data_IF_347941274605
#
_entry.id   IF_347941274605
#
_cell.length_a   1.000
_cell.length_b   1.000
_cell.length_c   1.000
_cell.angle_alpha   90.00
_cell.angle_beta   90.00
_cell.angle_gamma   90.00
#
_symmetry.space_group_name_H-M   'P 1'
#
loop_
_entity.id
_entity.type
_entity.pdbx_description
1 polymer ?
#
# COMPACT_ATOMS: atom_id res chain seq x y z
N UNK A 1 38.64 -36.22 -67.34
CA UNK A 1 36.88 -35.87 -67.46
C UNK A 1 36.36 -36.75 -65.50
N UNK A 2 36.46 -35.22 -64.61
CA UNK A 2 36.00 -36.25 -63.23
C UNK A 2 34.74 -35.38 -62.66
N UNK A 3 33.69 -35.58 -62.54
CA UNK A 3 32.16 -34.99 -62.29
C UNK A 3 32.26 -34.33 -60.85
N UNK A 4 32.67 -33.05 -60.43
CA UNK A 4 31.92 -32.62 -59.20
C UNK A 4 30.50 -32.66 -58.62
N UNK A 5 30.88 -33.67 -57.62
CA UNK A 5 29.33 -33.68 -57.13
C UNK A 5 29.26 -32.37 -55.73
N UNK A 6 28.08 -31.34 -56.37
CA UNK A 6 27.56 -30.50 -55.76
C UNK A 6 26.98 -31.00 -54.51
N UNK A 7 27.36 -30.93 -53.25
CA UNK A 7 26.27 -31.03 -52.07
C UNK A 7 25.91 -30.11 -51.72
N UNK A 8 24.50 -29.71 -51.86
CA UNK A 8 23.63 -29.07 -51.24
C UNK A 8 23.01 -29.10 -49.69
N UNK A 9 24.09 -28.33 -48.88
CA UNK A 9 23.42 -28.48 -47.47
C UNK A 9 22.33 -27.69 -47.30
N UNK A 10 21.34 -28.62 -47.19
CA UNK A 10 20.11 -28.09 -46.90
C UNK A 10 19.70 -27.64 -45.12
N UNK A 11 20.25 -26.18 -44.99
CA UNK A 11 19.79 -25.79 -43.04
C UNK A 11 18.38 -26.23 -42.93
N UNK A 12 17.92 -27.24 -41.89
CA UNK A 12 16.35 -27.40 -41.74
C UNK A 12 17.08 -25.71 -40.28
N UNK A 13 15.78 -24.91 -40.68
CA UNK A 13 15.36 -24.20 -39.78
C UNK A 13 14.24 -24.74 -38.75
N UNK A 14 14.59 -24.87 -37.78
CA UNK A 14 13.69 -25.50 -36.75
C UNK A 14 12.70 -24.74 -36.62
N UNK A 15 11.89 -24.05 -36.51
CA UNK A 15 10.75 -23.56 -36.00
C UNK A 15 10.24 -23.98 -34.62
N UNK A 16 11.01 -23.51 -33.67
CA UNK A 16 10.58 -23.99 -32.38
C UNK A 16 9.08 -23.02 -32.05
N UNK A 17 7.80 -23.91 -31.90
CA UNK A 17 6.83 -23.09 -31.56
C UNK A 17 6.96 -22.14 -30.31
N UNK A 18 6.28 -20.85 -30.22
CA UNK A 18 6.28 -19.87 -29.34
C UNK A 18 4.72 -20.51 -28.65
N UNK A 19 5.22 -21.11 -27.46
CA UNK A 19 3.73 -21.12 -27.10
C UNK A 19 3.21 -20.02 -26.52
N UNK A 20 2.31 -19.28 -26.40
CA UNK A 20 2.06 -17.90 -25.48
C UNK A 20 1.68 -18.39 -24.30
N UNK A 21 2.61 -17.84 -23.75
CA UNK A 21 3.17 -17.70 -21.58
C UNK A 21 1.71 -16.66 -21.44
N UNK A 22 0.96 -17.64 -21.66
CA UNK A 22 -0.43 -16.99 -20.51
C UNK A 22 0.35 -16.57 -19.15
N UNK A 23 -0.17 -15.68 -18.47
CA UNK A 23 0.42 -14.78 -17.96
C UNK A 23 -0.40 -15.72 -16.49
N UNK A 24 0.07 -15.80 -15.35
CA UNK A 24 -0.20 -16.89 -14.21
C UNK A 24 -1.13 -15.50 -13.24
N UNK A 25 -2.59 -16.54 -13.59
CA UNK A 25 -3.54 -15.34 -12.60
C UNK A 25 -2.88 -15.76 -10.82
N UNK A 26 -2.95 -14.92 -9.73
CA UNK A 26 -2.99 -14.50 -8.40
C UNK A 26 -4.45 -14.18 -8.12
N UNK A 27 -5.07 -15.06 -6.81
CA UNK A 27 -6.34 -14.79 -6.75
C UNK A 27 -5.36 -13.60 -4.97
N UNK A 28 -6.19 -12.55 -5.11
CA UNK A 28 -5.84 -11.85 -4.09
C UNK A 28 -6.78 -11.41 -3.00
N UNK A 29 -6.88 -11.90 -1.52
CA UNK A 29 -7.76 -11.05 -0.94
C UNK A 29 -7.92 -9.86 -0.47
N UNK A 30 -8.78 -9.22 -0.23
CA UNK A 30 -8.34 -7.78 0.44
C UNK A 30 -10.01 -7.18 1.06
N UNK A 31 -9.26 -6.35 2.22
CA UNK A 31 -10.51 -5.39 2.58
C UNK A 31 -11.58 -5.02 2.06
N UNK A 32 -12.52 -4.93 1.69
CA UNK A 32 -13.49 -4.84 0.91
C UNK A 32 -14.10 -2.98 1.13
N UNK A 33 -13.38 -3.10 2.62
CA UNK A 33 -13.88 -1.68 2.87
C UNK A 33 -12.23 -0.50 3.57
N UNK A 34 -11.46 -0.56 2.79
CA UNK A 34 -10.18 0.13 3.63
C UNK A 34 -9.35 1.20 2.56
N UNK A 35 -10.21 2.23 2.29
CA UNK A 35 -10.17 3.39 1.64
C UNK A 35 -8.72 4.06 2.56
N UNK A 36 -8.24 4.83 1.42
CA UNK A 36 -8.09 4.77 -0.08
C UNK A 36 -7.09 3.52 -0.81
N UNK A 37 -6.56 2.87 0.48
CA UNK A 37 -5.88 1.52 0.08
C UNK A 37 -6.67 0.34 -1.04
N UNK A 38 -8.02 -0.19 -0.67
CA UNK A 38 -8.83 -1.54 -1.12
C UNK A 38 -9.83 -0.86 -0.68
N UNK A 39 -11.15 -0.90 -1.78
CA UNK A 39 -12.58 -0.82 -1.52
C UNK A 39 -12.82 -1.51 -2.52
N UNK A 40 -14.39 -2.52 -2.56
CA UNK A 40 -14.77 -2.75 -3.65
C UNK A 40 -16.16 -2.03 -3.85
N UNK A 41 -16.24 -1.64 -4.60
CA UNK A 41 -17.37 -0.65 -5.34
C UNK A 41 -18.03 -1.01 -6.79
N UNK A 42 -19.41 -1.34 -6.99
CA UNK A 42 -19.62 -1.70 -7.93
C UNK A 42 -19.18 -3.07 -8.56
N UNK A 43 -18.80 -4.12 -7.38
CA UNK A 43 -18.07 -5.07 -8.34
C UNK A 43 -16.51 -5.31 -8.52
N UNK A 44 -16.03 -4.08 -8.58
CA UNK A 44 -14.71 -4.12 -8.79
C UNK A 44 -13.60 -3.69 -7.51
N UNK A 45 -12.63 -3.67 -7.95
CA UNK A 45 -11.57 -3.55 -6.64
C UNK A 45 -11.17 -2.03 -7.40
N UNK A 46 -10.81 -1.13 -5.98
CA UNK A 46 -10.12 -0.12 -6.54
C UNK A 46 -9.31 0.25 -5.32
N UNK A 47 -8.71 1.66 -5.46
CA UNK A 47 -7.81 2.03 -4.17
C UNK A 47 -5.88 2.21 -5.01
N UNK A 48 -5.69 2.88 -3.73
CA UNK A 48 -4.08 2.89 -4.18
C UNK A 48 -3.21 1.88 -4.23
N UNK A 49 -3.51 0.89 -3.04
CA UNK A 49 -2.69 0.20 -2.95
C UNK A 49 -3.00 -1.09 -4.85
N UNK A 50 -4.40 -1.03 -4.59
CA UNK A 50 -5.02 -1.69 -5.84
C UNK A 50 -4.42 -1.72 -7.12
N UNK A 51 -4.13 -0.40 -7.49
CA UNK A 51 -3.53 0.43 -8.50
C UNK A 51 -1.60 -0.11 -8.65
N UNK A 52 -1.35 0.26 -7.40
CA UNK A 52 0.26 -0.03 -7.13
C UNK A 52 0.38 -1.81 -7.44
N UNK A 53 0.09 -2.48 -6.93
CA UNK A 53 -0.05 -3.88 -7.19
C UNK A 53 -0.29 -3.86 -8.48
N UNK A 54 -1.59 -3.86 -8.96
CA UNK A 54 -1.68 -4.13 -10.24
C UNK A 54 -0.35 -3.75 -11.71
N UNK A 55 0.43 -2.59 -11.22
CA UNK A 55 1.39 -2.24 -12.27
C UNK A 55 2.64 -2.81 -11.56
N UNK A 56 3.13 -3.53 -10.60
CA UNK A 56 4.14 -4.51 -9.84
C UNK A 56 3.63 -5.92 -10.46
N UNK A 57 2.56 -6.39 -10.31
CA UNK A 57 2.25 -7.71 -11.09
C UNK A 57 2.53 -7.14 -12.78
N UNK A 58 1.50 -6.28 -13.42
CA UNK A 58 2.19 -6.55 -14.57
C UNK A 58 3.76 -6.67 -15.14
N UNK A 59 4.25 -6.01 -14.33
CA UNK A 59 6.01 -6.02 -14.63
C UNK A 59 6.72 -7.36 -14.30
N UNK A 60 5.61 -8.19 -13.57
CA UNK A 60 6.32 -9.41 -12.88
C UNK A 60 5.82 -10.82 -13.72
N UNK A 61 4.36 -9.95 -14.98
CA UNK A 61 4.34 -11.00 -16.18
C UNK A 61 3.11 -11.88 -15.52
N UNK A 62 2.28 -11.12 -14.58
CA UNK A 62 1.57 -11.77 -13.33
C UNK A 62 -0.40 -11.12 -13.52
N UNK A 63 -1.28 -11.83 -13.78
CA UNK A 63 -2.12 -11.24 -13.46
C UNK A 63 -3.33 -11.54 -12.27
N UNK A 64 -3.04 -10.24 -11.59
CA UNK A 64 -4.23 -10.35 -10.22
C UNK A 64 -6.17 -10.37 -10.43
N UNK A 65 -6.34 -11.31 -9.78
CA UNK A 65 -7.87 -11.43 -9.62
C UNK A 65 -8.25 -11.32 -8.20
N UNK A 66 -8.90 -10.09 -7.62
CA UNK A 66 -9.18 -9.69 -6.29
C UNK A 66 -10.50 -10.98 -6.12
N UNK A 67 -10.38 -10.90 -4.74
CA UNK A 67 -11.36 -11.51 -3.83
C UNK A 67 -11.59 -10.50 -2.63
N UNK A 68 -12.29 -9.42 -2.80
CA UNK A 68 -13.03 -8.52 -1.56
C UNK A 68 -14.02 -9.62 -0.59
N UNK A 69 -13.81 -9.06 0.38
CA UNK A 69 -14.09 -9.88 1.43
C UNK A 69 -13.83 -8.92 2.82
N UNK A 70 -14.74 -9.15 4.20
CA UNK A 70 -14.76 -8.40 5.19
C UNK A 70 -13.55 -8.83 5.60
N UNK A 71 -12.39 -7.82 6.30
CA UNK A 71 -11.06 -7.95 7.19
C UNK A 71 -10.77 -9.25 7.60
N UNK A 72 -11.67 -9.46 8.32
CA UNK A 72 -11.84 -10.55 9.72
C UNK A 72 -11.73 -12.30 9.15
N UNK A 73 -12.16 -12.12 7.77
CA UNK A 73 -12.57 -12.88 6.32
C UNK A 73 -10.95 -13.67 5.55
N UNK A 74 -10.31 -12.29 5.64
CA UNK A 74 -8.94 -12.65 5.12
C UNK A 74 -8.47 -13.65 5.53
N UNK A 75 -7.91 -13.63 6.51
CA UNK A 75 -7.23 -15.33 6.94
C UNK A 75 -8.09 -16.79 6.41
N UNK A 76 -9.36 -16.67 6.72
CA UNK A 76 -9.85 -18.17 6.19
C UNK A 76 -10.06 -18.33 4.71
N UNK A 77 -9.96 -16.93 4.09
CA UNK A 77 -10.50 -17.16 2.78
C UNK A 77 -8.96 -17.79 2.27
N UNK A 78 -7.53 -17.07 2.66
CA UNK A 78 -6.68 -18.13 2.51
C UNK A 78 -6.41 -19.54 2.82
N UNK A 79 -6.78 -19.55 4.34
CA UNK A 79 -6.96 -21.24 4.59
C UNK A 79 -7.75 -22.46 3.98
N UNK A 80 -8.99 -21.67 3.55
CA UNK A 80 -9.96 -22.06 2.68
C UNK A 80 -9.48 -22.41 0.75
N UNK A 81 -7.91 -21.86 0.98
CA UNK A 81 -7.85 -22.00 -0.58
C UNK A 81 -8.06 -20.95 -1.65
N UNK A 82 -9.64 -20.13 -1.23
CA UNK A 82 -10.02 -19.24 -2.01
C UNK A 82 -9.12 -17.91 -2.34
N UNK A 83 -8.39 -17.59 -2.26
CA UNK A 83 -7.47 -16.87 -2.68
C UNK A 83 -5.90 -17.71 -2.40
N UNK A 84 -4.97 -17.03 -3.23
CA UNK A 84 -3.36 -17.29 -2.94
C UNK A 84 -2.47 -16.43 -1.89
N UNK A 85 -3.05 -15.05 -1.94
CA UNK A 85 -2.24 -14.33 -1.13
C UNK A 85 -3.18 -13.30 -0.71
N UNK A 86 -2.84 -12.17 0.11
CA UNK A 86 -3.87 -11.09 1.15
C UNK A 86 -3.08 -9.86 1.01
N UNK A 87 -3.55 -8.55 0.55
CA UNK A 87 -3.30 -7.47 -0.18
C UNK A 87 -3.94 -6.61 0.20
N UNK A 88 -3.80 -4.96 0.70
CA UNK A 88 -2.84 -4.75 1.31
C UNK A 88 -2.74 -5.09 2.99
N UNK A 89 -1.38 -5.67 3.39
CA UNK A 89 -1.49 -6.38 4.68
C UNK A 89 -0.46 -5.64 5.31
N UNK A 90 -0.72 -5.19 6.38
CA UNK A 90 -0.03 -4.32 7.26
C UNK A 90 1.47 -5.49 7.90
N UNK A 91 2.87 -5.25 7.48
CA UNK A 91 3.38 -6.15 8.20
C UNK A 91 3.99 -5.70 9.58
N UNK A 92 4.18 -6.80 10.72
CA UNK A 92 3.97 -6.59 11.93
C UNK A 92 4.92 -8.17 12.64
N UNK A 93 5.33 -8.36 14.05
CA UNK A 93 6.39 -9.31 14.26
C UNK A 93 4.82 -10.69 14.54
N UNK A 94 3.98 -10.66 14.75
CA UNK A 94 3.11 -11.60 14.72
C UNK A 94 2.66 -12.16 13.98
N UNK A 95 2.40 -11.07 12.40
CA UNK A 95 1.89 -11.24 11.24
C UNK A 95 3.03 -12.51 10.24
N UNK A 96 4.70 -11.81 10.90
CA UNK A 96 5.92 -12.64 10.47
C UNK A 96 5.70 -14.06 10.88
N UNK A 97 4.60 -14.36 11.98
CA UNK A 97 4.76 -15.86 12.47
C UNK A 97 4.11 -16.66 11.72
N UNK A 98 3.06 -16.18 10.78
CA UNK A 98 2.19 -17.11 9.73
C UNK A 98 2.06 -16.60 8.54
N UNK A 99 2.45 -15.57 7.85
CA UNK A 99 2.93 -14.92 6.56
C UNK A 99 4.23 -14.69 6.25
N UNK A 100 4.68 -14.96 5.02
CA UNK A 100 5.81 -14.48 4.25
C UNK A 100 5.47 -12.93 3.78
N UNK A 101 6.14 -12.07 3.25
CA UNK A 101 5.57 -10.64 2.66
C UNK A 101 6.37 -10.65 1.62
N UNK A 102 5.89 -9.47 0.37
CA UNK A 102 6.76 -9.04 -0.62
C UNK A 102 7.38 -7.45 0.21
N UNK A 103 8.14 -7.60 -0.04
CA UNK A 103 8.78 -5.87 -0.27
C UNK A 103 7.63 -4.98 0.35
N UNK A 104 7.54 -3.79 1.22
CA UNK A 104 6.56 -3.09 1.03
C UNK A 104 5.92 -2.27 -0.42
N UNK A 105 4.82 -2.30 -0.84
CA UNK A 105 3.97 -1.86 -2.21
C UNK A 105 3.77 -0.41 -1.52
N UNK A 106 2.68 0.08 -0.53
CA UNK A 106 2.68 1.31 0.45
C UNK A 106 3.87 1.56 1.52
N UNK A 107 3.63 2.44 1.98
CA UNK A 107 4.08 2.64 3.56
C UNK A 107 3.07 3.84 4.27
N UNK A 108 2.34 3.65 4.72
CA UNK A 108 1.80 4.13 5.38
C UNK A 108 2.07 5.17 6.81
N UNK A 109 0.84 5.27 7.76
CA UNK A 109 1.56 5.10 8.95
C UNK A 109 0.83 6.75 9.26
N UNK A 110 1.20 6.90 10.40
CA UNK A 110 0.92 7.82 11.67
C UNK A 110 1.67 9.28 11.21
N UNK A 111 1.14 10.66 11.07
CA UNK A 111 2.06 11.81 10.61
C UNK A 111 1.07 12.81 11.10
N UNK A 112 2.18 14.30 10.73
CA UNK A 112 1.09 15.22 11.78
C UNK A 112 1.01 15.97 11.03
N UNK A 113 -0.23 16.51 10.85
CA UNK A 113 -0.96 17.51 10.31
C UNK A 113 -0.55 19.01 11.29
N UNK A 114 -0.49 20.29 10.61
CA UNK A 114 -0.60 21.18 11.57
C UNK A 114 -0.94 21.97 10.39
N UNK A 115 -1.67 23.55 10.98
CA UNK A 115 -2.60 24.90 10.36
C UNK A 115 -1.26 25.46 9.37
N UNK A 116 -1.35 25.72 8.56
CA UNK A 116 -0.31 26.34 7.58
C UNK A 116 -0.53 28.02 8.29
N UNK A 117 0.88 28.48 8.02
CA UNK A 117 1.94 27.85 7.45
C UNK A 117 2.64 27.55 8.26
N UNK A 118 2.24 27.74 9.33
CA UNK A 118 3.39 26.40 10.06
C UNK A 118 4.09 25.25 9.76
N UNK A 119 5.19 25.15 10.20
CA UNK A 119 6.18 24.12 9.80
C UNK A 119 5.94 22.81 10.60
N UNK A 120 5.96 21.78 9.65
CA UNK A 120 5.33 20.30 10.05
C UNK A 120 6.23 19.97 11.31
N UNK A 121 5.73 19.26 12.59
CA UNK A 121 6.77 19.19 14.05
C UNK A 121 7.57 18.03 13.56
N UNK A 122 9.01 17.88 13.70
CA UNK A 122 9.83 16.60 13.40
C UNK A 122 9.24 15.40 14.45
N UNK A 123 8.06 15.05 14.51
CA UNK A 123 7.93 13.70 15.37
C UNK A 123 6.65 14.35 17.12
N UNK A 124 6.33 13.24 17.53
CA UNK A 124 5.58 13.62 18.71
C UNK A 124 6.24 14.21 19.74
N UNK A 125 7.65 14.11 19.76
CA UNK A 125 8.25 15.16 21.01
C UNK A 125 8.69 15.97 20.77
N UNK A 126 8.33 17.23 19.73
CA UNK A 126 8.06 18.08 19.45
C UNK A 126 6.53 18.82 20.06
N UNK A 127 5.72 18.27 20.33
CA UNK A 127 4.45 18.39 20.96
C UNK A 127 4.09 18.16 22.09
N UNK A 128 5.27 17.83 22.90
CA UNK A 128 5.15 18.42 24.55
C UNK A 128 4.13 19.02 24.87
N UNK A 129 2.93 18.68 26.19
CA UNK A 129 2.73 19.97 26.65
C UNK A 129 1.46 20.14 25.40
N UNK A 130 1.25 20.16 24.23
CA UNK A 130 0.68 20.50 23.06
C UNK A 130 -0.84 19.79 23.11
N UNK A 131 -1.99 20.47 22.74
CA UNK A 131 -3.10 19.45 22.17
C UNK A 131 -2.77 18.99 20.94
N UNK A 132 -3.10 17.53 20.71
CA UNK A 132 -2.89 16.48 19.20
C UNK A 132 -3.71 15.77 19.04
N UNK A 133 -5.09 16.21 18.32
CA UNK A 133 -6.27 15.40 18.28
C UNK A 133 -6.00 14.33 17.14
N UNK A 134 -6.38 13.06 17.41
CA UNK A 134 -6.82 12.05 16.34
C UNK A 134 -7.70 10.99 16.52
N UNK A 135 -8.27 10.48 15.18
CA UNK A 135 -9.43 9.83 14.88
C UNK A 135 -9.49 8.04 16.11
N UNK A 136 -10.75 7.96 16.52
CA UNK A 136 -10.45 6.54 17.37
C UNK A 136 -10.23 5.57 16.56
N UNK A 137 -10.03 5.73 14.98
CA UNK A 137 -9.61 4.43 14.33
C UNK A 137 -8.34 4.63 14.09
N UNK A 138 -7.89 3.03 13.58
CA UNK A 138 -6.98 2.40 13.62
C UNK A 138 -5.51 2.61 14.95
N UNK A 139 -4.39 2.35 14.60
CA UNK A 139 -3.37 2.08 15.84
C UNK A 139 -3.00 3.77 16.59
N UNK A 140 -3.55 4.69 15.86
CA UNK A 140 -2.36 6.01 16.60
C UNK A 140 -2.61 5.97 17.99
N UNK A 141 -4.00 6.30 18.08
CA UNK A 141 -4.24 6.73 19.85
C UNK A 141 -3.36 5.79 20.66
N UNK A 142 -3.38 4.88 20.95
CA UNK A 142 -2.64 3.54 21.49
C UNK A 142 -0.82 3.97 21.45
N UNK A 143 -0.84 3.76 20.33
CA UNK A 143 0.63 4.36 19.90
C UNK A 143 1.23 5.24 20.44
N UNK A 144 0.24 6.46 20.40
CA UNK A 144 0.93 7.91 20.98
C UNK A 144 0.90 8.09 22.54
N UNK A 145 -0.25 7.20 23.28
CA UNK A 145 -0.50 7.23 24.47
C UNK A 145 0.75 6.37 25.06
N UNK A 146 1.19 5.59 24.49
CA UNK A 146 2.66 4.51 24.92
C UNK A 146 3.49 5.20 24.68
N UNK A 147 4.06 6.04 23.50
CA UNK A 147 4.99 6.54 23.42
C UNK A 147 5.47 7.92 23.90
N UNK A 148 4.49 8.84 23.94
CA UNK A 148 4.17 10.26 24.23
C UNK A 148 3.54 10.70 25.20
N UNK A 149 3.32 9.84 26.06
CA UNK A 149 2.45 10.38 27.42
C UNK A 149 2.19 12.16 27.33
N UNK A 150 3.72 12.72 27.44
CA UNK A 150 3.33 14.09 27.50
C UNK A 150 2.63 15.20 26.76
N UNK A 151 2.29 13.99 25.79
CA UNK A 151 1.49 15.19 24.49
C UNK A 151 -0.49 14.68 25.31
N UNK A 152 -0.95 16.18 25.45
CA UNK A 152 -2.30 16.24 25.15
C UNK A 152 -3.35 15.32 24.67
N UNK A 153 -3.60 14.18 24.66
CA UNK A 153 -4.43 13.63 23.25
C UNK A 153 -5.22 13.61 23.52
N UNK A 154 -6.15 14.24 22.42
CA UNK A 154 -7.78 14.03 22.24
C UNK A 154 -8.05 13.26 21.71
N UNK A 155 -8.70 12.37 21.93
CA UNK A 155 -9.78 11.04 20.54
C UNK A 155 -11.06 11.52 20.38
N UNK A 156 -10.93 11.68 19.00
CA UNK A 156 -12.31 12.26 18.14
C UNK A 156 -12.87 11.11 17.44
N UNK A 157 -14.00 11.30 17.24
CA UNK A 157 -15.08 10.09 16.25
C UNK A 157 -14.58 9.40 14.87
N UNK A 158 -13.79 10.73 13.97
CA UNK A 158 -13.50 10.30 12.84
C UNK A 158 -12.60 11.93 12.31
N UNK A 159 -12.18 12.06 11.12
CA UNK A 159 -11.13 12.67 10.37
C UNK A 159 -11.68 14.24 10.51
N UNK A 160 -12.99 14.32 9.88
CA UNK A 160 -13.76 15.62 9.92
C UNK A 160 -13.35 15.89 11.61
N UNK A 161 -14.20 15.61 12.46
CA UNK A 161 -13.92 16.24 13.71
C UNK A 161 -12.53 16.94 14.11
N UNK A 162 -11.12 15.85 13.93
CA UNK A 162 -9.80 16.04 14.20
C UNK A 162 -9.73 17.33 13.39
N UNK A 163 -10.33 17.58 11.91
CA UNK A 163 -9.53 18.60 10.74
C UNK A 163 -9.94 19.92 11.82
N UNK A 164 -11.85 19.45 12.05
CA UNK A 164 -12.31 21.16 12.24
C UNK A 164 -11.44 21.83 13.63
N UNK A 165 -10.94 20.66 14.40
CA UNK A 165 -10.47 21.36 15.65
C UNK A 165 -9.15 21.79 15.81
N UNK A 166 -8.68 21.02 14.59
CA UNK A 166 -7.18 21.65 14.02
C UNK A 166 -7.51 22.96 13.66
N UNK A 167 -8.03 23.10 12.53
CA UNK A 167 -8.47 24.34 11.88
C UNK A 167 -9.28 25.80 13.14
N UNK A 168 -10.01 25.52 13.73
CA UNK A 168 -10.50 25.97 14.94
C UNK A 168 -9.38 26.50 16.00
N UNK A 169 -8.36 26.28 15.63
CA UNK A 169 -7.04 26.31 16.95
C UNK A 169 -7.60 25.61 18.41
N UNK A 170 -8.40 24.53 18.79
CA UNK A 170 -8.21 23.82 19.63
C UNK A 170 -7.38 23.01 19.95
N UNK A 171 -6.95 22.59 18.58
CA UNK A 171 -5.59 21.60 18.31
C UNK A 171 -4.45 22.05 18.10
N UNK A 172 -3.09 21.98 18.80
CA UNK A 172 -2.36 22.29 18.43
C UNK A 172 -1.48 21.48 16.83
N UNK A 173 -1.75 20.05 16.93
CA UNK A 173 -1.73 19.28 15.68
C UNK A 173 -2.66 18.25 15.56
N UNK A 174 -2.99 17.68 14.15
CA UNK A 174 -3.54 16.31 14.35
C UNK A 174 -2.67 15.10 13.69
N UNK A 175 -2.58 14.28 14.04
CA UNK A 175 -1.87 12.75 13.93
C UNK A 175 -3.39 11.99 13.17
N UNK A 176 -2.62 11.72 12.00
CA UNK A 176 -3.99 11.49 10.95
C UNK A 176 -3.18 9.90 10.45
N UNK A 177 -3.71 9.51 9.59
CA UNK A 177 -3.13 8.36 8.88
C UNK A 177 -2.61 9.25 7.61
N UNK A 178 -1.41 8.77 7.14
CA UNK A 178 -0.81 10.12 6.27
C UNK A 178 -1.41 10.03 4.63
N UNK A 179 -1.69 9.04 4.33
CA UNK A 179 -2.75 9.19 2.88
C UNK A 179 -3.77 9.67 3.08
N UNK A 180 -4.83 9.66 4.29
CA UNK A 180 -6.44 9.99 4.16
C UNK A 180 -5.59 11.12 4.45
N UNK A 181 -4.86 11.80 5.29
CA UNK A 181 -5.17 13.11 5.93
C UNK A 181 -4.35 14.12 4.80
N UNK A 182 -3.72 13.31 4.05
CA UNK A 182 -2.87 14.21 2.60
C UNK A 182 -4.09 14.20 2.09
N UNK A 183 -4.79 12.94 1.38
CA UNK A 183 -6.05 13.19 0.61
C UNK A 183 -7.19 14.66 1.20
N UNK A 184 -7.78 14.32 2.22
CA UNK A 184 -8.69 15.80 3.04
C UNK A 184 -8.02 16.46 2.93
N UNK A 185 -6.68 17.06 3.35
CA UNK A 185 -6.22 18.21 3.53
C UNK A 185 -5.91 18.94 1.80
N UNK A 186 -5.66 18.42 1.05
CA UNK A 186 -5.39 18.29 -0.36
C UNK A 186 -6.70 19.02 -1.15
N UNK A 187 -8.00 18.12 -0.72
CA UNK A 187 -8.89 18.17 -1.39
C UNK A 187 -10.07 19.20 -0.65
N UNK A 188 -9.90 19.43 0.56
CA UNK A 188 -11.05 20.37 1.60
C UNK A 188 -10.28 20.44 2.38
N UNK A 189 -9.32 21.12 2.39
CA UNK A 189 -8.51 22.19 3.23
C UNK A 189 -7.23 22.57 2.55
N UNK A 190 -7.24 23.02 1.04
CA UNK A 190 -6.35 23.31 0.63
C UNK A 190 -5.83 24.34 1.02
N UNK A 191 -4.55 24.63 1.41
CA UNK A 191 -3.75 25.84 1.86
C UNK A 191 -3.85 26.50 3.06
N UNK A 192 -5.06 25.37 3.55
CA UNK A 192 -4.87 25.73 5.53
C UNK A 192 -3.97 24.93 5.77
N UNK A 193 -3.84 23.66 5.77
CA UNK A 193 -2.46 22.64 6.17
C UNK A 193 -1.68 22.39 5.66
N UNK A 194 -0.47 22.34 6.53
CA UNK A 194 0.96 22.06 6.06
C UNK A 194 0.49 20.35 6.34
N UNK A 195 1.35 20.00 4.89
CA UNK A 195 1.26 18.39 4.50
C UNK A 195 2.89 18.18 5.59
N UNK A 196 2.44 16.92 6.04
CA UNK A 196 3.87 16.36 6.60
C UNK A 196 4.71 16.04 5.91
N UNK A 197 6.16 16.29 6.08
CA UNK A 197 7.39 14.93 5.34
C UNK A 197 7.59 14.15 6.13
N UNK A 198 7.38 13.93 6.48
CA UNK A 198 7.57 12.51 7.77
C UNK A 198 6.34 11.97 8.15
N UNK A 199 6.69 10.32 8.57
CA UNK A 199 6.07 9.55 9.44
C UNK A 199 6.10 9.93 11.09
N UNK A 200 5.80 9.74 11.89
CA UNK A 200 6.15 9.85 13.38
C UNK A 200 5.76 7.96 13.39
N UNK A 201 5.60 7.01 12.84
CA UNK A 201 4.46 5.60 12.88
C UNK A 201 4.86 5.41 11.13
N UNK A 202 5.73 4.33 11.16
CA UNK A 202 5.48 4.07 9.44
C UNK A 202 4.61 2.53 10.22
N UNK A 203 4.11 2.20 9.24
CA UNK A 203 2.88 1.00 8.89
C UNK A 203 3.22 0.68 7.35
N UNK A 204 4.57 -0.40 6.76
CA UNK A 204 4.70 -0.78 5.81
C UNK A 204 3.32 -1.75 5.44
N UNK A 205 2.79 -1.51 4.07
CA UNK A 205 1.69 -2.42 3.43
C UNK A 205 1.98 -3.37 2.09
N UNK A 206 1.98 -4.88 2.31
CA UNK A 206 2.62 -5.76 1.67
C UNK A 206 1.63 -6.35 1.22
N UNK A 207 2.20 -7.62 0.10
CA UNK A 207 1.52 -8.58 -0.36
C UNK A 207 1.85 -9.62 0.72
N UNK A 208 0.85 -10.65 1.20
CA UNK A 208 1.49 -11.51 1.91
C UNK A 208 0.86 -12.92 1.37
N UNK A 209 1.77 -13.90 1.82
CA UNK A 209 1.71 -15.61 0.97
C UNK A 209 1.81 -16.17 2.64
N UNK A 210 0.64 -17.36 3.51
CA UNK A 210 1.39 -18.14 4.13
C UNK A 210 2.33 -18.18 3.91
N UNK A 211 2.52 -18.77 5.08
CA UNK A 211 4.67 -18.98 5.92
C UNK A 211 5.03 -20.20 4.84
N UNK A 212 5.79 -19.96 4.67
CA UNK A 212 6.60 -21.31 3.88
C UNK A 212 5.83 -21.18 2.06
N UNK A 213 5.30 -20.52 1.77
CA UNK A 213 4.92 -21.06 0.81
C UNK A 213 4.71 -19.67 -0.84
N UNK A 214 4.32 -19.98 -1.99
CA UNK A 214 5.00 -19.34 -2.62
C UNK A 214 5.74 -18.04 -2.84
N UNK A 215 7.14 -18.88 -2.68
CA UNK A 215 8.87 -18.05 -2.28
C UNK A 215 9.08 -17.29 -3.70
N UNK A 216 8.68 -18.33 -4.61
CA UNK A 216 8.43 -17.70 -5.78
C UNK A 216 7.68 -16.38 -7.06
N UNK A 217 6.97 -16.40 -5.89
CA UNK A 217 5.78 -15.13 -6.41
C UNK A 217 6.16 -13.86 -5.90
N UNK A 218 6.67 -13.97 -4.59
CA UNK A 218 7.35 -13.23 -3.90
C UNK A 218 7.95 -12.53 -4.09
N UNK A 219 9.68 -12.81 -5.12
CA UNK A 219 10.46 -12.85 -5.99
C UNK A 219 10.58 -11.99 -6.47
N UNK A 220 9.21 -12.51 -7.52
CA UNK A 220 8.85 -11.74 -9.00
C UNK A 220 8.14 -10.75 -8.81
N UNK A 221 7.13 -10.91 -7.71
CA UNK A 221 6.47 -9.04 -7.36
C UNK A 221 7.85 -8.31 -6.55
N UNK A 222 8.62 -8.55 -6.22
CA UNK A 222 9.46 -7.91 -5.37
C UNK A 222 10.16 -7.19 -6.32
N UNK A 223 10.88 -8.06 -7.50
CA UNK A 223 11.30 -7.58 -9.21
C UNK A 223 10.18 -6.04 -9.73
N UNK A 224 9.23 -6.61 -9.87
CA UNK A 224 8.00 -5.70 -10.19
C UNK A 224 7.84 -4.67 -9.22
N UNK A 225 8.04 -4.74 -8.56
CA UNK A 225 8.10 -3.79 -7.14
C UNK A 225 9.19 -2.59 -7.50
N UNK A 226 10.48 -3.24 -7.50
CA UNK A 226 11.61 -2.57 -7.77
C UNK A 226 11.58 -1.57 -9.32
N UNK A 227 11.23 -2.00 -10.04
CA UNK A 227 10.54 -2.01 -11.82
C UNK A 227 9.77 -0.52 -11.30
N UNK A 228 8.42 -0.41 -10.93
CA UNK A 228 8.05 0.71 -10.79
C UNK A 228 7.90 1.32 -10.37
N UNK A 229 9.38 1.57 -8.86
CA UNK A 229 9.84 2.50 -8.41
C UNK A 229 10.50 3.07 -8.96
N UNK A 230 11.52 2.63 -9.80
CA UNK A 230 12.48 2.87 -11.00
C UNK A 230 12.17 3.05 -11.88
N UNK A 231 10.99 3.15 -12.42
CA UNK A 231 10.94 4.32 -13.65
C UNK A 231 9.17 5.15 -13.38
N UNK A 232 9.03 4.96 -12.30
CA UNK A 232 8.46 6.45 -11.49
C UNK A 232 6.62 6.01 -11.59
N UNK A 233 6.62 5.15 -12.01
CA UNK A 233 5.19 4.27 -12.25
C UNK A 233 4.53 4.35 -10.71
N UNK A 234 5.36 4.15 -9.71
CA UNK A 234 4.96 3.95 -8.46
C UNK A 234 4.32 5.78 -8.33
N UNK A 235 5.05 6.49 -8.11
CA UNK A 235 4.88 8.05 -7.81
C UNK A 235 3.95 8.53 -8.37
N UNK A 236 3.69 8.42 -10.02
CA UNK A 236 2.55 8.97 -10.87
C UNK A 236 1.37 8.28 -9.91
N UNK A 237 1.08 7.08 -9.28
CA UNK A 237 0.04 6.35 -8.96
C UNK A 237 -0.18 6.89 -7.35
N UNK A 238 0.32 7.29 -6.77
CA UNK A 238 0.80 7.68 -5.24
C UNK A 238 0.42 9.04 -5.65
N UNK A 239 0.45 10.20 -6.35
CA UNK A 239 0.02 11.56 -7.05
C UNK A 239 -1.22 11.73 -7.67
N UNK A 240 -1.62 10.76 -8.20
CA UNK A 240 -2.76 10.77 -8.31
C UNK A 240 -4.00 10.52 -7.65
N UNK A 241 -3.49 9.54 -6.80
CA UNK A 241 -4.34 9.66 -5.46
C UNK A 241 -4.39 10.82 -3.86
N UNK A 242 -3.23 11.27 -4.15
CA UNK A 242 -3.28 12.41 -3.32
C UNK A 242 -4.05 13.23 -3.87
N UNK A 243 -4.87 13.27 -4.95
CA UNK A 243 -5.50 14.79 -5.57
C UNK A 243 -7.05 14.06 -5.90
N UNK A 244 -7.34 12.97 -5.42
CA UNK A 244 -8.80 12.16 -5.38
C UNK A 244 -9.60 12.57 -4.23
#
# INVERSE_FOLDING_TARGET
MRPFFLACLASVFAILPLTPAFAETIRVAHDQRFPPFAESKDGKSEGLAVDILNAAAQKAGLTIVYVPVPFEQIQRTLDDGRADAAFPLAINPERRQTFDFTAPLVITGGALFVRAPQPSPDGLKALTGKTVVTPKTGPLAGFIQKTAPEVKLVVNADYDQSFAQLLSGEADAAALNFQVGRRLATTLHAGKVTLPEKLFLELPLALAVRKGEKSDLIARLDKGIAAIRADGTWQAIDNRWAGR
#
